data_IF_782252113345
#
_entry.id   IF_782252113345
#
_cell.length_a   1.000
_cell.length_b   1.000
_cell.length_c   1.000
_cell.angle_alpha   90.00
_cell.angle_beta   90.00
_cell.angle_gamma   90.00
#
_symmetry.space_group_name_H-M   'P 1'
#
loop_
_entity.id
_entity.type
_entity.pdbx_description
1 polymer ?
#
# COMPACT_ATOMS: atom_id res chain seq x y z
N UNK A 1 -12.28 -25.59 7.94
CA UNK A 1 -12.15 -24.11 7.97
C UNK A 1 -11.66 -23.63 6.08
N UNK A 2 -12.55 -23.16 5.63
CA UNK A 2 -12.63 -22.69 4.56
C UNK A 2 -11.21 -22.06 4.31
N UNK A 3 -10.18 -22.10 3.08
CA UNK A 3 -8.95 -21.39 2.86
C UNK A 3 -9.19 -20.13 2.82
N UNK A 4 -10.37 -19.41 2.41
CA UNK A 4 -9.89 -17.81 1.82
C UNK A 4 -10.70 -16.86 3.50
N UNK A 5 -11.36 -17.64 4.71
CA UNK A 5 -11.29 -17.44 5.78
C UNK A 5 -9.97 -17.21 6.37
N UNK A 6 -8.97 -18.55 6.11
CA UNK A 6 -7.54 -18.91 6.14
C UNK A 6 -6.83 -17.76 6.04
N UNK A 7 -7.02 -17.58 4.69
CA UNK A 7 -6.26 -16.47 4.07
C UNK A 7 -6.34 -14.26 4.32
N UNK A 8 -8.00 -14.38 4.71
CA UNK A 8 -8.34 -13.16 5.38
C UNK A 8 -7.91 -12.92 6.81
N UNK A 9 -7.83 -13.90 7.45
CA UNK A 9 -7.00 -14.25 8.47
C UNK A 9 -5.57 -13.16 8.53
N UNK A 10 -5.00 -14.22 8.24
CA UNK A 10 -3.36 -13.94 7.86
C UNK A 10 -3.00 -12.47 7.20
N UNK A 11 -4.01 -12.22 6.56
CA UNK A 11 -3.94 -10.49 5.74
C UNK A 11 -4.24 -9.94 6.90
N UNK A 12 -5.21 -10.35 7.65
CA UNK A 12 -5.79 -8.98 8.76
C UNK A 12 -4.20 -9.57 10.11
N UNK A 13 -3.83 -10.52 10.42
CA UNK A 13 -2.77 -10.69 11.41
C UNK A 13 -1.91 -9.86 10.79
N UNK A 14 -1.23 -9.80 9.65
CA UNK A 14 -0.01 -8.95 9.03
C UNK A 14 -0.14 -7.97 8.87
N UNK A 15 -1.29 -6.70 8.70
CA UNK A 15 -1.21 -5.45 9.16
C UNK A 15 -1.52 -5.55 10.68
N UNK A 16 -2.12 -6.11 11.71
CA UNK A 16 -2.21 -5.93 13.13
C UNK A 16 -0.78 -5.69 13.33
N UNK A 17 0.30 -6.86 12.96
CA UNK A 17 1.65 -6.94 13.39
C UNK A 17 2.32 -6.11 13.37
N UNK A 18 1.98 -5.49 11.82
CA UNK A 18 2.56 -3.98 11.23
C UNK A 18 2.28 -3.26 11.87
N UNK A 19 1.22 -2.78 12.67
CA UNK A 19 0.08 -1.65 13.26
C UNK A 19 1.14 -1.73 15.35
N UNK A 20 1.19 -3.24 15.34
CA UNK A 20 1.83 -3.30 16.72
C UNK A 20 3.31 -2.58 16.80
N UNK A 21 4.13 -3.02 16.06
CA UNK A 21 5.44 -2.85 15.30
C UNK A 21 5.63 -1.12 15.55
N UNK A 22 4.86 -0.48 14.51
CA UNK A 22 4.64 0.67 14.54
C UNK A 22 4.28 1.28 16.31
N UNK A 23 3.54 0.82 17.01
CA UNK A 23 2.75 1.71 18.07
C UNK A 23 4.29 0.94 19.13
N UNK A 24 5.29 0.13 19.18
CA UNK A 24 6.00 -0.54 20.02
C UNK A 24 7.43 0.52 19.56
N UNK A 25 7.56 0.63 18.46
CA UNK A 25 8.40 1.66 17.97
C UNK A 25 8.28 3.09 17.74
N UNK A 26 7.39 3.60 18.67
CA UNK A 26 6.94 5.10 18.48
C UNK A 26 7.81 6.11 18.69
N UNK A 27 8.52 5.69 19.90
CA UNK A 27 9.24 6.95 20.41
C UNK A 27 10.54 6.88 19.53
N UNK A 28 11.31 6.09 18.55
CA UNK A 28 12.14 6.17 17.92
C UNK A 28 11.93 7.08 16.63
N UNK A 29 10.53 7.15 16.21
CA UNK A 29 10.26 7.34 14.49
C UNK A 29 9.38 8.84 14.71
N UNK A 30 8.80 9.45 15.96
CA UNK A 30 7.88 10.30 16.31
C UNK A 30 7.99 11.44 15.56
N UNK A 31 9.42 12.13 15.56
CA UNK A 31 9.63 12.92 14.83
C UNK A 31 9.95 13.03 13.37
N UNK A 32 10.14 11.34 12.71
CA UNK A 32 9.99 11.64 11.01
C UNK A 32 8.98 11.76 10.39
N UNK A 33 9.13 11.89 9.23
CA UNK A 33 8.60 11.11 8.56
C UNK A 33 7.20 9.49 8.10
N UNK A 34 8.02 8.56 9.23
CA UNK A 34 7.28 7.56 9.50
C UNK A 34 6.17 8.03 10.57
N UNK A 35 6.01 8.43 10.93
CA UNK A 35 4.92 9.02 12.02
C UNK A 35 3.69 8.75 10.99
N UNK A 36 3.76 8.97 10.14
CA UNK A 36 2.41 8.88 9.12
C UNK A 36 2.24 7.73 9.03
N UNK A 37 2.82 6.55 8.96
CA UNK A 37 2.47 4.95 8.83
C UNK A 37 1.62 4.33 9.99
N UNK A 38 1.96 5.20 11.31
CA UNK A 38 1.07 4.56 12.20
C UNK A 38 -0.06 4.95 11.97
N UNK A 39 -0.70 6.26 11.66
CA UNK A 39 -2.48 6.33 11.29
C UNK A 39 -2.95 5.84 9.58
N UNK A 40 -1.72 5.73 8.48
CA UNK A 40 -2.16 4.74 8.03
C UNK A 40 -2.64 3.27 7.72
N UNK A 41 -1.47 2.52 8.82
CA UNK A 41 -1.78 1.40 9.38
C UNK A 41 -3.09 1.17 10.20
N UNK A 42 -3.37 2.09 10.87
CA UNK A 42 -4.77 2.26 11.78
C UNK A 42 -5.82 2.24 11.36
N UNK A 43 -5.88 3.14 9.91
CA UNK A 43 -6.88 3.11 8.65
C UNK A 43 -7.18 2.02 7.99
N UNK A 44 -6.06 1.69 7.67
CA UNK A 44 -5.98 0.27 7.37
C UNK A 44 -6.52 -0.68 7.53
N UNK A 45 -6.19 -0.60 8.98
CA UNK A 45 -6.70 -2.15 9.85
C UNK A 45 -8.02 -1.71 10.24
N UNK A 46 -9.02 -0.66 10.16
CA UNK A 46 -10.33 -0.48 10.59
C UNK A 46 -10.69 -0.72 9.54
N UNK A 47 -10.45 -0.07 8.17
CA UNK A 47 -10.74 -0.06 6.37
C UNK A 47 -11.15 -1.58 6.21
N UNK A 48 -10.20 -2.68 6.75
CA UNK A 48 -9.98 -4.03 6.52
C UNK A 48 -11.52 -4.93 7.46
N UNK A 49 -11.48 -4.41 8.76
CA UNK A 49 -12.50 -4.73 9.58
C UNK A 49 -13.96 -3.98 9.04
N UNK A 50 -14.07 -3.17 8.93
CA UNK A 50 -15.26 -2.83 8.56
C UNK A 50 -15.50 -3.10 7.13
N UNK A 51 -14.44 -3.62 6.13
CA UNK A 51 -15.08 -4.17 4.70
C UNK A 51 -15.41 -5.64 5.08
N UNK A 52 -15.41 -6.65 5.90
CA UNK A 52 -15.46 -7.67 6.29
C UNK A 52 -16.66 -7.42 7.19
N UNK A 53 -17.27 -6.46 8.38
CA UNK A 53 -18.86 -6.45 8.83
C UNK A 53 -19.55 -6.50 7.70
N UNK A 54 -19.47 -4.86 6.95
CA UNK A 54 -20.39 -4.91 5.63
C UNK A 54 -20.65 -5.87 4.88
N UNK A 55 -19.85 -6.72 4.47
CA UNK A 55 -20.33 -8.01 3.84
C UNK A 55 -21.20 -9.19 4.88
N UNK A 56 -20.03 -9.61 5.88
CA UNK A 56 -21.27 -10.63 6.52
C UNK A 56 -22.20 -9.87 7.14
N UNK A 57 -22.44 -8.82 7.64
CA UNK A 57 -23.48 -8.11 8.72
C UNK A 57 -25.25 -7.67 8.06
N UNK A 58 -24.19 -7.19 6.80
CA UNK A 58 -25.36 -6.03 6.08
C UNK A 58 -25.75 -6.73 4.64
N UNK A 59 -25.01 -7.56 4.16
CA UNK A 59 -24.77 -7.88 2.44
C UNK A 59 -24.91 -6.97 1.15
N UNK A 60 -23.82 -5.80 1.92
CA UNK A 60 -23.74 -4.86 0.60
C UNK A 60 -22.61 -5.26 0.20
N UNK A 61 -22.30 -5.02 -1.27
CA UNK A 61 -21.45 -5.10 -1.72
C UNK A 61 -19.91 -4.09 -1.35
N UNK A 62 -18.61 -4.47 -0.97
CA UNK A 62 -17.48 -3.41 -0.12
C UNK A 62 -16.59 -2.61 -1.01
N UNK A 63 -17.45 -2.67 -2.72
CA UNK A 63 -16.40 -2.23 -3.87
C UNK A 63 -16.28 -0.23 -3.56
N UNK A 64 -17.41 -0.05 -2.77
CA UNK A 64 -17.14 1.33 -2.55
C UNK A 64 -15.90 1.94 -1.61
N UNK A 65 -16.07 1.05 -0.78
CA UNK A 65 -15.49 1.34 0.49
C UNK A 65 -13.92 1.13 -0.25
N UNK A 66 -13.63 -0.09 -0.60
CA UNK A 66 -12.47 -0.37 -1.52
C UNK A 66 -11.31 0.56 -2.14
N UNK A 67 -12.87 1.42 -3.20
CA UNK A 67 -12.44 2.08 -3.77
C UNK A 67 -11.81 3.30 -3.31
N UNK A 68 -12.86 4.21 -2.03
CA UNK A 68 -12.61 5.49 -1.37
C UNK A 68 -11.41 4.90 -0.54
N UNK A 69 -10.77 3.58 0.28
CA UNK A 69 -9.22 3.23 0.52
C UNK A 69 -8.35 3.07 -0.59
N UNK A 70 -8.07 2.62 -1.87
CA UNK A 70 -7.08 3.01 -2.65
C UNK A 70 -6.82 4.03 -2.88
N UNK A 71 -7.98 4.99 -3.00
CA UNK A 71 -7.83 6.19 -3.79
C UNK A 71 -7.06 6.91 -2.42
N UNK A 72 -7.36 6.96 -1.11
CA UNK A 72 -6.90 7.26 -0.27
C UNK A 72 -5.74 6.87 0.46
N UNK A 73 -5.15 5.91 -0.33
CA UNK A 73 -3.83 5.21 0.11
C UNK A 73 -2.78 5.41 -0.60
N UNK A 74 -3.34 5.39 -2.45
CA UNK A 74 -2.36 5.84 -3.31
C UNK A 74 -2.20 7.98 -3.23
N UNK A 75 -2.83 8.44 -2.61
CA UNK A 75 -2.87 10.01 -1.66
C UNK A 75 -2.25 10.17 -0.53
N UNK A 76 -1.74 9.28 0.33
CA UNK A 76 -1.52 9.10 1.10
C UNK A 76 0.02 8.60 1.01
N UNK A 77 0.76 7.39 -0.09
CA UNK A 77 1.76 7.06 -0.61
C UNK A 77 2.77 8.61 -0.73
N UNK A 78 1.31 8.87 -1.93
CA UNK A 78 2.26 10.59 -2.63
C UNK A 78 2.74 11.36 -1.84
N UNK A 79 2.02 11.97 -1.11
CA UNK A 79 2.26 12.58 0.24
C UNK A 79 3.10 12.24 0.63
N UNK A 80 3.54 11.15 1.56
CA UNK A 80 4.70 10.40 1.83
C UNK A 80 5.96 10.66 0.95
N UNK A 81 6.05 10.36 -0.16
CA UNK A 81 7.55 10.65 -0.63
C UNK A 81 7.28 12.14 -1.42
N UNK A 82 6.57 12.90 -1.26
CA UNK A 82 6.32 14.45 -1.12
C UNK A 82 7.83 14.57 0.07
N UNK A 83 7.24 13.93 1.42
CA UNK A 83 7.81 14.35 2.30
C UNK A 83 9.45 13.86 2.22
N UNK A 84 9.95 12.66 1.64
CA UNK A 84 10.86 11.69 1.39
C UNK A 84 12.05 12.36 0.64
N UNK A 85 11.01 12.63 -0.59
CA UNK A 85 11.99 12.84 -1.76
C UNK A 85 12.50 14.51 -2.22
N UNK A 86 13.64 14.79 -2.79
CA UNK A 86 13.90 16.24 -2.64
C UNK A 86 13.13 16.96 -3.86
N UNK A 87 13.39 16.05 -4.76
CA UNK A 87 12.73 16.84 -6.16
C UNK A 87 11.22 16.69 -5.62
N UNK A 88 10.56 17.73 -5.31
CA UNK A 88 8.99 18.19 -5.28
C UNK A 88 8.09 18.26 -6.35
N UNK A 89 8.67 18.81 -7.17
CA UNK A 89 7.99 19.09 -8.64
C UNK A 89 7.44 17.63 -9.15
N UNK A 90 8.58 16.40 -9.23
CA UNK A 90 8.29 15.43 -9.74
C UNK A 90 6.77 14.78 -8.95
N UNK A 91 7.04 14.79 -7.87
CA UNK A 91 6.06 14.02 -6.88
C UNK A 91 4.51 15.12 -7.09
N UNK A 92 4.71 16.34 -6.96
CA UNK A 92 3.53 17.07 -7.02
C UNK A 92 2.52 16.84 -9.02
N UNK A 93 3.31 16.73 -9.50
CA UNK A 93 2.96 16.58 -11.01
C UNK A 93 2.27 14.83 -10.91
N UNK A 94 2.61 13.94 -10.88
CA UNK A 94 2.14 12.50 -10.18
C UNK A 94 1.41 13.05 -9.32
N UNK A 95 1.06 14.12 -8.51
CA UNK A 95 0.17 13.98 -7.66
C UNK A 95 -1.48 14.40 -8.33
N UNK A 96 -0.86 15.82 -9.07
CA UNK A 96 -1.60 16.44 -10.14
C UNK A 96 -2.35 15.15 -10.97
N UNK A 97 -1.60 14.34 -11.72
CA UNK A 97 -1.84 13.45 -12.90
C UNK A 97 -3.00 12.17 -12.34
N UNK A 98 -2.83 12.24 -10.81
CA UNK A 98 -3.57 10.65 -9.98
C UNK A 98 -4.36 11.36 -9.69
N UNK A 99 -4.91 12.25 -9.02
CA UNK A 99 -6.22 13.09 -8.82
C UNK A 99 -6.95 13.37 -10.11
N UNK A 100 -6.18 13.73 -11.21
CA UNK A 100 -7.24 13.68 -12.30
C UNK A 100 -7.90 12.64 -13.00
N UNK A 101 -6.76 11.34 -12.62
CA UNK A 101 -7.65 10.04 -13.05
C UNK A 101 -8.41 9.58 -11.77
N UNK A 102 -8.10 9.47 -10.56
CA UNK A 102 -9.09 9.44 -9.77
C UNK A 102 -10.70 10.26 -9.79
N UNK A 103 -10.47 11.35 -10.37
CA UNK A 103 -11.92 12.43 -10.70
C UNK A 103 -12.28 11.81 -11.97
N UNK A 104 -12.08 11.31 -13.02
CA UNK A 104 -12.72 10.25 -13.93
C UNK A 104 -12.50 9.26 -13.71
N UNK A 105 -12.40 8.43 -12.49
CA UNK A 105 -13.10 7.13 -12.24
C UNK A 105 -13.97 7.48 -11.87
N UNK A 106 -14.29 8.16 -10.31
CA UNK A 106 -15.55 8.68 -9.84
C UNK A 106 -16.46 8.90 -11.03
N UNK A 107 -16.35 9.57 -11.96
CA UNK A 107 -16.99 10.30 -12.62
C UNK A 107 -17.85 9.44 -13.96
N UNK A 108 -16.78 8.31 -13.90
CA UNK A 108 -17.25 7.19 -15.37
C UNK A 108 -17.60 5.92 -15.14
N UNK A 109 -16.47 5.74 -13.96
CA UNK A 109 -16.52 4.12 -13.60
C UNK A 109 -17.40 3.52 -12.64
N UNK A 110 -18.16 1.96 -12.83
CA UNK A 110 -19.14 1.94 -11.96
C UNK A 110 -18.76 1.35 -10.50
N UNK A 111 -18.55 2.41 -9.50
CA UNK A 111 -17.72 1.71 -8.66
C UNK A 111 -18.65 1.12 -7.68
N UNK A 112 -19.57 0.65 -7.66
CA UNK A 112 -20.98 -0.37 -6.52
C UNK A 112 -19.98 -2.29 -6.84
N UNK A 113 -19.57 -2.21 -8.32
CA UNK A 113 -19.39 -3.36 -8.92
C UNK A 113 -18.12 -3.86 -9.14
N UNK A 114 -17.34 -2.83 -9.39
CA UNK A 114 -16.10 -2.96 -9.53
C UNK A 114 -15.21 -1.76 -8.77
N UNK A 115 -13.90 -2.47 -8.93
CA UNK A 115 -12.73 -1.58 -8.46
C UNK A 115 -12.40 -0.40 -9.62
N UNK A 116 -12.14 0.44 -9.90
CA UNK A 116 -11.91 1.73 -10.46
C UNK A 116 -10.24 1.52 -11.06
N UNK A 117 -10.89 1.36 -12.15
CA UNK A 117 -9.33 0.94 -12.65
C UNK A 117 -8.49 1.83 -13.14
N UNK A 118 -8.95 2.94 -14.00
CA UNK A 118 -8.38 3.86 -13.89
C UNK A 118 -7.42 4.73 -13.07
N UNK A 119 -8.46 4.67 -11.88
CA UNK A 119 -7.15 5.27 -10.50
C UNK A 119 -6.53 4.32 -9.82
N UNK A 120 -6.65 3.15 -10.37
CA UNK A 120 -6.14 2.00 -9.62
C UNK A 120 -4.23 1.97 -10.52
N UNK A 121 -4.84 1.73 -12.18
CA UNK A 121 -3.54 1.83 -13.09
C UNK A 121 -2.54 3.01 -12.47
N UNK A 122 -3.23 4.53 -12.80
CA UNK A 122 -2.46 5.63 -12.56
C UNK A 122 -1.73 5.60 -11.26
N UNK A 123 -2.53 5.22 -10.19
CA UNK A 123 -1.74 4.94 -8.95
C UNK A 123 -0.31 4.42 -9.09
N UNK A 124 -0.44 2.68 -9.27
CA UNK A 124 0.30 1.89 -9.56
C UNK A 124 1.64 2.79 -10.42
N UNK A 125 0.90 3.17 -11.66
CA UNK A 125 2.12 3.90 -11.95
C UNK A 125 3.13 5.04 -11.52
N UNK A 126 2.09 5.91 -10.53
CA UNK A 126 2.77 7.23 -9.95
C UNK A 126 3.56 6.25 -8.79
N UNK A 127 3.83 5.38 -7.81
CA UNK A 127 4.16 5.06 -6.90
C UNK A 127 5.43 4.17 -7.56
N UNK A 128 5.10 3.12 -8.97
CA UNK A 128 6.57 2.40 -9.34
C UNK A 128 7.50 3.30 -10.16
N UNK A 129 7.28 4.86 -10.97
CA UNK A 129 8.10 6.01 -10.84
C UNK A 129 8.43 6.35 -10.03
N UNK A 130 7.83 6.85 -8.75
CA UNK A 130 8.45 7.53 -7.22
C UNK A 130 9.22 6.35 -6.53
N UNK A 131 8.84 4.89 -6.42
CA UNK A 131 10.29 3.89 -5.90
C UNK A 131 11.32 3.93 -6.90
N UNK A 132 11.27 3.79 -7.98
CA UNK A 132 12.20 3.74 -9.14
C UNK A 132 12.82 5.12 -8.92
N UNK A 133 12.63 6.16 -8.74
CA UNK A 133 13.29 7.41 -8.62
C UNK A 133 14.20 7.95 -7.42
N UNK A 134 13.37 7.27 -6.55
CA UNK A 134 14.11 6.95 -4.86
C UNK A 134 15.41 5.95 -5.36
N UNK A 135 14.97 4.87 -5.90
CA UNK A 135 16.65 4.02 -5.65
C UNK A 135 17.47 4.39 -6.70
N UNK A 136 17.41 5.07 -7.61
CA UNK A 136 18.11 5.91 -8.40
C UNK A 136 19.33 6.79 -7.58
N UNK A 137 18.34 7.43 -6.71
CA UNK A 137 18.97 8.58 -5.98
C UNK A 137 19.91 7.65 -4.70
N UNK A 138 19.59 6.58 -4.05
CA UNK A 138 19.92 5.99 -3.15
C UNK A 138 21.40 5.26 -3.88
N UNK A 139 20.90 4.39 -5.20
CA UNK A 139 22.07 4.10 -6.14
C UNK A 139 23.53 5.16 -6.05
N UNK A 140 23.01 6.37 -6.42
CA UNK A 140 24.38 7.21 -6.58
C UNK A 140 25.31 8.13 -5.85
N UNK A 141 24.18 8.03 -4.36
CA UNK A 141 24.88 8.64 -3.37
C UNK A 141 25.52 7.89 -2.86
N UNK A 142 27.31 8.08 -3.07
CA UNK A 142 28.63 7.06 -2.49
C UNK A 142 28.35 6.72 -0.92
N UNK A 143 27.45 6.73 -0.36
CA UNK A 143 27.17 5.63 1.10
C UNK A 143 26.79 4.97 0.89
N UNK A 144 26.90 3.98 -0.31
CA UNK A 144 26.59 2.66 -0.62
C UNK A 144 26.41 1.53 0.54
N UNK A 145 27.38 1.99 1.31
CA UNK A 145 28.08 0.92 2.43
C UNK A 145 26.72 0.96 3.33
N UNK A 146 25.09 1.44 3.31
CA UNK A 146 24.68 0.55 4.62
C UNK A 146 22.89 1.20 3.96
N UNK A 147 22.42 1.43 3.08
CA UNK A 147 21.26 1.81 2.56
C UNK A 147 20.34 0.46 3.18
N UNK A 148 20.44 -0.47 3.62
CA UNK A 148 19.82 -1.14 4.01
C UNK A 148 19.28 -0.88 5.25
N UNK A 149 20.06 -0.46 6.39
CA UNK A 149 20.00 0.25 7.58
C UNK A 149 19.25 1.41 7.20
N UNK A 150 18.69 2.08 6.22
CA UNK A 150 17.82 3.28 6.64
C UNK A 150 16.57 2.59 6.39
N UNK A 151 15.46 3.17 7.67
CA UNK A 151 13.84 2.56 7.21
C UNK A 151 12.93 2.83 6.18
N UNK A 152 13.04 4.00 5.88
CA UNK A 152 12.89 4.60 4.28
C UNK A 152 12.93 3.63 3.17
N UNK A 153 14.19 2.84 3.25
CA UNK A 153 14.54 1.93 2.00
C UNK A 153 13.54 0.78 2.13
N UNK A 154 13.24 0.15 3.38
CA UNK A 154 12.71 -1.08 3.50
C UNK A 154 10.92 -0.60 3.28
N UNK A 155 10.43 0.81 3.69
CA UNK A 155 9.09 1.59 3.11
C UNK A 155 8.67 1.08 1.97
N UNK A 156 10.21 1.78 0.92
CA UNK A 156 9.97 2.00 -0.83
C UNK A 156 10.36 0.40 -1.17
N UNK A 157 10.51 -0.26 -0.93
CA UNK A 157 10.94 -1.58 -0.96
C UNK A 157 10.07 -2.50 -1.45
N UNK A 158 9.00 -2.39 0.32
CA UNK A 158 7.90 -3.33 0.49
C UNK A 158 6.48 -2.17 -0.91
N UNK A 159 6.60 -1.37 -1.11
CA UNK A 159 6.21 -0.38 -2.18
C UNK A 159 5.86 -0.57 -3.89
N UNK A 160 7.65 -0.81 -3.87
CA UNK A 160 7.61 -1.29 -5.11
C UNK A 160 7.59 -2.87 -5.69
N UNK A 161 7.60 -4.05 -4.68
CA UNK A 161 7.22 -5.24 -4.48
C UNK A 161 5.61 -5.58 -4.62
N UNK A 162 5.38 -4.89 -3.89
CA UNK A 162 3.47 -4.49 -3.75
C UNK A 162 2.88 -4.29 -5.16
N UNK A 163 2.89 -3.03 -5.28
CA UNK A 163 2.53 -2.78 -6.50
C UNK A 163 2.71 -3.04 -8.00
N UNK A 164 4.10 -3.66 -7.98
CA UNK A 164 4.52 -4.58 -8.94
C UNK A 164 4.33 -5.77 -9.34
N UNK A 165 3.80 -6.57 -8.26
CA UNK A 165 3.23 -7.90 -8.23
C UNK A 165 2.17 -8.11 -8.34
N UNK A 166 1.33 -6.77 -7.88
CA UNK A 166 0.12 -6.87 -7.99
C UNK A 166 -1.00 -6.67 -9.33
N UNK A 167 0.09 -5.63 -10.23
CA UNK A 167 -0.04 -5.37 -12.16
C UNK A 167 -0.92 -6.63 -12.33
N UNK A 168 -0.13 -7.88 -12.38
CA UNK A 168 -0.07 -8.63 -13.15
C UNK A 168 -1.63 -9.59 -12.32
N UNK A 169 -1.80 -9.64 -11.32
CA UNK A 169 -3.08 -10.18 -10.42
C UNK A 169 -4.78 -9.12 -10.85
N UNK A 170 -4.50 -7.99 -11.09
CA UNK A 170 -5.31 -7.27 -11.30
C UNK A 170 -5.58 -7.09 -13.28
N UNK A 171 -4.54 -7.28 -13.67
CA UNK A 171 -4.83 -7.80 -15.40
C UNK A 171 -5.46 -8.91 -15.75
N UNK A 172 -5.53 -10.48 -15.07
CA UNK A 172 -5.64 -11.37 -14.89
C UNK A 172 -7.01 -11.75 -14.21
N UNK A 173 -7.27 -10.43 -13.85
CA UNK A 173 -8.42 -10.65 -12.20
C UNK A 173 -9.55 -11.58 -12.90
N UNK A 174 -9.82 -11.62 -14.10
CA UNK A 174 -11.31 -12.33 -14.62
C UNK A 174 -10.81 -13.51 -15.05
N UNK A 175 -9.33 -14.27 -15.25
CA UNK A 175 -9.18 -15.24 -15.27
C UNK A 175 -9.05 -16.26 -13.87
N UNK A 176 -8.33 -15.12 -13.02
CA UNK A 176 -7.80 -15.66 -11.47
C UNK A 176 -9.16 -16.21 -10.84
N UNK A 177 -9.95 -15.07 -10.94
CA UNK A 177 -11.69 -14.40 -10.17
C UNK A 177 -12.44 -16.20 -10.44
N UNK A 178 -12.16 -17.06 -11.60
CA UNK A 178 -12.38 -18.10 -11.81
C UNK A 178 -11.54 -19.06 -10.92
N UNK A 179 -10.35 -18.75 -10.09
CA UNK A 179 -9.30 -19.61 -9.75
C UNK A 179 -9.44 -18.94 -8.10
N UNK A 180 -10.63 -18.67 -7.54
CA UNK A 180 -11.15 -17.19 -6.21
C UNK A 180 -9.90 -17.63 -5.12
N UNK A 181 -9.06 -18.62 -4.94
CA UNK A 181 -8.50 -19.18 -4.02
C UNK A 181 -7.04 -18.74 -4.26
N UNK A 182 -6.47 -18.85 -5.71
CA UNK A 182 -5.72 -18.36 -6.49
C UNK A 182 -5.03 -16.95 -6.03
N UNK A 183 -6.22 -16.42 -6.18
CA UNK A 183 -6.37 -14.73 -6.31
C UNK A 183 -6.13 -14.30 -4.88
N UNK A 184 -7.29 -15.02 -3.97
CA UNK A 184 -6.43 -14.82 -2.57
C UNK A 184 -5.31 -14.94 -2.01
N UNK A 185 -5.07 -16.16 -2.40
CA UNK A 185 -3.45 -16.55 -2.32
C UNK A 185 -2.14 -15.42 -2.51
N UNK A 186 -2.42 -15.17 -3.50
CA UNK A 186 -1.63 -14.24 -4.46
C UNK A 186 -1.52 -12.68 -3.68
N UNK A 187 -2.67 -12.23 -3.21
CA UNK A 187 -3.45 -10.79 -2.77
C UNK A 187 -2.75 -10.95 -1.39
N UNK A 188 -2.38 -12.23 -0.41
CA UNK A 188 -2.70 -12.24 0.60
C UNK A 188 -0.87 -12.15 0.89
N UNK A 189 -0.14 -13.12 0.28
CA UNK A 189 1.06 -13.00 -0.22
C UNK A 189 1.93 -11.81 -0.24
N UNK A 190 1.39 -10.88 -1.16
CA UNK A 190 2.42 -9.51 -1.20
C UNK A 190 1.76 -8.77 0.00
N UNK A 191 0.65 -8.47 0.26
CA UNK A 191 -0.41 -8.01 1.88
C UNK A 191 1.37 -8.56 2.76
N UNK A 192 1.55 -9.96 3.27
CA UNK A 192 2.80 -10.12 4.10
C UNK A 192 4.09 -9.62 3.70
N UNK A 193 4.40 -9.64 1.82
CA UNK A 193 5.55 -8.51 2.05
C UNK A 193 5.89 -7.14 1.79
N UNK A 194 4.68 -6.60 2.01
CA UNK A 194 4.20 -5.21 2.18
C UNK A 194 4.50 -5.18 3.40
N UNK A 195 3.51 -5.54 4.22
CA UNK A 195 3.94 -5.33 5.65
C UNK A 195 4.81 -5.82 6.77
N UNK A 196 5.89 -6.94 6.35
CA UNK A 196 6.78 -7.54 6.80
C UNK A 196 8.04 -5.89 6.30
N UNK A 197 7.85 -5.62 5.12
CA UNK A 197 8.77 -4.80 4.78
C UNK A 197 8.60 -3.41 5.85
N UNK A 198 7.25 -3.24 6.03
CA UNK A 198 7.04 -2.09 7.38
C UNK A 198 7.58 -2.23 8.48
N UNK A 199 7.36 -3.43 9.14
CA UNK A 199 7.68 -4.15 10.32
C UNK A 199 9.51 -4.13 9.93
N UNK A 200 9.97 -4.25 9.06
CA UNK A 200 11.61 -4.11 9.25
C UNK A 200 11.81 -2.57 9.24
N UNK A 201 11.19 -1.91 8.59
CA UNK A 201 11.44 -0.20 8.47
C UNK A 201 11.28 -0.05 10.02
N UNK A 202 10.42 -0.36 10.76
CA UNK A 202 10.44 0.15 11.89
C UNK A 202 11.76 -0.42 13.17
N UNK A 203 11.98 -1.82 12.89
CA UNK A 203 13.15 -2.75 13.46
C UNK A 203 14.15 -1.76 13.50
N UNK A 204 14.49 -1.18 12.02
CA UNK A 204 15.81 -0.32 11.59
C UNK A 204 16.07 0.64 12.43
N UNK A 205 15.14 1.43 12.95
CA UNK A 205 15.05 2.95 13.53
C UNK A 205 16.03 2.38 15.16
N UNK A 206 15.99 1.22 16.03
CA UNK A 206 16.21 0.95 16.46
C UNK A 206 17.81 0.61 16.90
N UNK A 207 18.54 0.38 15.65
CA UNK A 207 20.14 0.61 15.06
C UNK A 207 20.93 1.65 14.92
N UNK A 208 20.14 3.04 14.82
CA UNK A 208 20.45 4.05 14.20
C UNK A 208 20.46 4.92 15.41
#
# INVERSE_FOLDING_TARGET
>A
MDINIVLYCIRNFSILAALVAAIWFWPHYKNSSLRFFLHYLTYSFFTELLAYIIITQFDISNFILFNIYMIVSFLFYLYWFQLVLKNKMLVYILTVFFISCAGYSIAMEPGNDQLFHVAFFSGVICIIMLTLYYFIKALRNEQIISFHKDSKFWIVTGLFLFHLGFLPILLLQKELADFDTSYHAAVTFLNMVLYGCYIKAFVCLKKN
#
